data_IF_128571550206
#
_entry.id   IF_128571550206
#
_cell.length_a   1.000
_cell.length_b   1.000
_cell.length_c   1.000
_cell.angle_alpha   90.00
_cell.angle_beta   90.00
_cell.angle_gamma   90.00
#
_symmetry.space_group_name_H-M   'P 1'
#
loop_
_entity.id
_entity.type
_entity.pdbx_description
1 polymer ?
#
# COMPACT_ATOMS: atom_id res chain seq x y z
N UNK A 1 -5.11 22.91 14.80
CA UNK A 1 -4.85 22.89 15.88
C UNK A 1 -6.02 22.53 16.86
N UNK A 2 -6.02 22.36 17.92
CA UNK A 2 -7.37 22.88 19.11
C UNK A 2 -7.25 24.01 19.72
N UNK A 3 -8.83 24.66 18.74
CA UNK A 3 -8.87 25.59 19.16
C UNK A 3 -9.50 26.22 20.72
N UNK A 4 -10.20 24.69 20.96
CA UNK A 4 -11.07 25.52 22.12
C UNK A 4 -10.55 23.48 23.28
N UNK A 5 -11.14 23.46 24.36
CA UNK A 5 -11.10 22.36 25.29
C UNK A 5 -12.48 21.88 24.94
N UNK A 6 -12.48 20.32 24.77
CA UNK A 6 -13.87 19.98 23.98
C UNK A 6 -13.68 18.28 24.49
N UNK A 7 -14.81 18.11 25.14
CA UNK A 7 -14.67 16.42 25.56
C UNK A 7 -14.43 15.20 24.16
N UNK A 8 -13.32 14.53 24.48
CA UNK A 8 -12.98 13.70 23.37
C UNK A 8 -13.79 12.16 23.66
N UNK A 9 -14.54 11.70 22.73
CA UNK A 9 -15.55 10.95 23.01
C UNK A 9 -14.90 9.35 22.02
N UNK A 10 -15.09 7.96 22.90
CA UNK A 10 -14.74 6.93 22.37
C UNK A 10 -15.41 6.73 20.98
N UNK A 11 -16.91 6.88 20.71
CA UNK A 11 -17.47 6.48 19.51
C UNK A 11 -18.31 8.08 19.15
N UNK A 12 -18.41 7.97 17.61
CA UNK A 12 -18.96 8.98 17.25
C UNK A 12 -20.07 9.75 17.67
N UNK A 13 -21.15 8.46 17.73
CA UNK A 13 -22.23 8.92 19.31
C UNK A 13 -22.14 9.53 20.52
N UNK A 14 -20.61 10.16 20.41
CA UNK A 14 -20.52 11.06 21.80
C UNK A 14 -21.48 9.97 23.40
N UNK A 15 -21.48 9.01 22.93
CA UNK A 15 -21.79 7.93 24.39
C UNK A 15 -20.69 8.32 25.85
N UNK A 16 -19.53 8.06 25.37
CA UNK A 16 -18.78 8.08 26.32
C UNK A 16 -17.56 9.26 25.93
N UNK A 17 -16.79 9.91 27.16
CA UNK A 17 -16.20 10.50 27.11
C UNK A 17 -15.12 10.09 27.41
N UNK A 18 -13.67 10.12 27.22
CA UNK A 18 -12.49 9.17 27.09
C UNK A 18 -11.64 10.46 28.05
N UNK A 19 -12.22 12.06 27.89
CA UNK A 19 -11.03 12.77 28.03
C UNK A 19 -11.28 14.11 27.53
N UNK A 20 -10.87 15.20 27.65
CA UNK A 20 -10.89 16.55 27.77
C UNK A 20 -9.60 17.14 26.31
N UNK A 21 -9.62 17.49 25.53
CA UNK A 21 -8.77 18.20 24.55
C UNK A 21 -7.97 19.24 25.01
N UNK A 22 -6.75 19.55 25.03
CA UNK A 22 -6.34 20.57 25.45
C UNK A 22 -5.81 21.40 24.73
N UNK A 23 -6.62 23.09 24.80
CA UNK A 23 -6.12 24.23 23.52
C UNK A 23 -5.03 24.46 23.62
N UNK A 24 -4.70 24.84 22.77
CA UNK A 24 -3.50 24.81 21.51
C UNK A 24 -2.48 24.43 21.20
N UNK A 25 -3.28 22.43 21.26
CA UNK A 25 -2.45 21.56 21.37
C UNK A 25 -2.66 20.96 20.03
N UNK A 26 -1.45 20.37 19.05
CA UNK A 26 -1.42 20.32 17.89
C UNK A 26 -2.06 18.94 18.17
N UNK A 27 -2.78 18.19 17.29
CA UNK A 27 -3.24 16.98 16.57
C UNK A 27 -3.65 16.28 15.79
N UNK A 28 -3.50 15.01 15.88
CA UNK A 28 -3.48 14.23 14.46
C UNK A 28 -4.75 13.89 14.00
N UNK A 29 -5.30 14.10 12.85
CA UNK A 29 -6.69 13.71 12.52
C UNK A 29 -6.06 12.43 11.70
N UNK A 30 -7.00 11.03 12.51
CA UNK A 30 -6.82 9.77 11.87
C UNK A 30 -8.14 9.34 10.99
N UNK A 31 -9.41 9.85 11.16
CA UNK A 31 -10.16 9.64 10.30
C UNK A 31 -11.19 10.95 10.25
N UNK A 32 -12.14 10.76 9.65
CA UNK A 32 -13.56 11.82 9.40
C UNK A 32 -14.62 10.84 8.95
N UNK A 33 -15.82 11.10 10.06
CA UNK A 33 -17.14 11.03 9.69
C UNK A 33 -17.99 12.00 9.84
N UNK A 34 -18.44 12.48 8.66
CA UNK A 34 -19.90 13.51 9.00
C UNK A 34 -18.97 14.91 9.10
N UNK A 35 -18.92 15.81 10.23
CA UNK A 35 -18.36 16.51 10.79
C UNK A 35 -17.75 16.44 12.26
N UNK A 36 -17.30 15.59 12.52
CA UNK A 36 -16.44 14.59 13.20
C UNK A 36 -15.36 14.42 13.39
N UNK A 37 -14.14 14.33 13.42
CA UNK A 37 -12.91 14.25 13.51
C UNK A 37 -12.74 13.09 14.46
N UNK A 38 -11.69 11.75 13.86
CA UNK A 38 -10.76 10.77 14.96
C UNK A 38 -9.72 11.39 15.08
N UNK A 39 -9.62 11.95 16.47
CA UNK A 39 -7.82 12.25 16.52
C UNK A 39 -7.04 11.64 17.54
N UNK A 40 -5.75 11.77 17.60
CA UNK A 40 -4.50 11.51 18.08
C UNK A 40 -4.04 12.75 19.14
N UNK A 41 -4.52 13.21 20.45
CA UNK A 41 -3.86 14.08 20.71
C UNK A 41 -3.15 13.96 22.38
N UNK A 42 -2.89 15.24 22.69
CA UNK A 42 -2.61 15.04 24.25
C UNK A 42 -3.66 15.83 24.91
N UNK A 43 -4.36 15.20 25.83
CA UNK A 43 -5.58 15.46 26.68
C UNK A 43 -5.81 16.17 28.13
N UNK A 44 -5.71 16.13 29.07
CA UNK A 44 -4.91 16.73 30.43
C UNK A 44 -4.82 15.56 31.10
N UNK A 45 -5.18 14.51 31.03
CA UNK A 45 -4.46 13.62 31.60
C UNK A 45 -3.44 12.50 30.53
N UNK A 46 -3.24 12.25 29.48
CA UNK A 46 -2.41 12.34 28.87
C UNK A 46 -2.36 12.36 27.23
N UNK A 47 -2.19 11.32 26.58
CA UNK A 47 -1.86 10.80 24.96
C UNK A 47 -3.67 10.38 25.12
N UNK A 48 -4.83 10.62 24.11
CA UNK A 48 -5.84 10.10 24.34
C UNK A 48 -6.16 9.86 22.71
N UNK A 49 -6.95 8.89 22.61
CA UNK A 49 -7.77 8.71 20.72
C UNK A 49 -9.18 8.81 21.24
N UNK A 50 -9.67 9.62 19.38
CA UNK A 50 -10.98 9.45 20.00
C UNK A 50 -11.77 10.76 19.15
N UNK A 51 -13.15 10.94 18.98
CA UNK A 51 -14.18 11.49 18.41
C UNK A 51 -14.14 12.84 19.11
N UNK A 52 -14.01 14.00 18.51
CA UNK A 52 -14.21 15.60 18.51
C UNK A 52 -15.13 16.04 16.94
N UNK A 53 -15.79 16.79 17.50
CA UNK A 53 -16.32 17.98 16.81
C UNK A 53 -15.33 18.90 15.80
N UNK A 54 -16.03 19.03 14.62
CA UNK A 54 -14.98 19.45 13.67
C UNK A 54 -14.67 21.15 14.15
N UNK A 55 -16.03 22.00 14.82
CA UNK A 55 -15.40 23.21 15.37
C UNK A 55 -14.73 23.61 16.63
N UNK A 56 -14.10 22.21 16.93
CA UNK A 56 -12.95 21.89 18.23
C UNK A 56 -11.63 22.36 17.71
N UNK A 57 -11.29 21.98 16.29
CA UNK A 57 -10.31 21.77 15.51
C UNK A 57 -10.37 23.45 15.11
N UNK A 58 -8.86 23.97 14.82
CA UNK A 58 -8.72 25.31 13.88
C UNK A 58 -9.04 24.86 12.83
N UNK A 59 -9.67 25.93 12.17
CA UNK A 59 -10.10 25.95 10.59
C UNK A 59 -9.47 24.79 10.04
N UNK A 60 -9.77 23.53 9.26
CA UNK A 60 -9.12 22.52 8.60
C UNK A 60 -9.46 23.29 6.98
N UNK A 61 -8.10 23.03 6.32
CA UNK A 61 -8.09 23.83 5.01
C UNK A 61 -9.62 23.16 4.25
N UNK A 62 -10.76 23.90 3.40
CA UNK A 62 -12.02 23.11 3.17
C UNK A 62 -11.36 22.01 1.82
N UNK A 63 -10.32 21.81 1.50
CA UNK A 63 -10.08 20.99 0.71
C UNK A 63 -9.98 19.51 1.32
N UNK A 64 -9.72 19.95 2.81
CA UNK A 64 -8.60 18.29 3.55
C UNK A 64 -9.90 17.08 3.74
N UNK A 65 -10.93 17.63 4.21
CA UNK A 65 -12.42 16.53 4.47
C UNK A 65 -12.15 15.84 2.65
N UNK A 66 -12.21 16.88 1.79
CA UNK A 66 -12.40 16.13 0.52
C UNK A 66 -11.37 14.57 0.28
N UNK A 67 -9.96 15.41 0.59
CA UNK A 67 -8.97 14.83 0.27
C UNK A 67 -8.81 13.21 0.79
N UNK A 68 -9.37 13.38 1.92
CA UNK A 68 -9.46 12.22 2.98
C UNK A 68 -10.09 11.14 2.32
N UNK A 69 -11.43 11.54 1.94
CA UNK A 69 -12.40 10.94 1.30
C UNK A 69 -11.45 10.33 0.39
N UNK A 70 -11.14 11.35 -0.84
CA UNK A 70 -10.45 10.18 -2.15
C UNK A 70 -9.50 10.05 -1.86
N UNK A 71 -8.72 9.96 -0.44
CA UNK A 71 -7.70 8.54 -0.24
C UNK A 71 -8.37 7.53 0.62
N UNK A 72 -9.23 7.45 1.44
CA UNK A 72 -9.95 6.40 1.53
C UNK A 72 -10.83 5.48 0.69
N UNK A 73 -11.46 6.24 -0.32
CA UNK A 73 -11.59 5.56 -1.76
C UNK A 73 -10.77 4.76 -2.34
N UNK A 74 -9.39 5.73 -2.56
CA UNK A 74 -8.49 5.27 -3.31
C UNK A 74 -7.92 3.70 -2.48
N UNK A 75 -7.73 3.86 -1.23
CA UNK A 75 -7.59 3.23 -0.50
C UNK A 75 -8.02 1.51 -0.69
N UNK A 76 -9.52 1.74 -0.97
CA UNK A 76 -10.37 0.57 -0.30
C UNK A 76 -9.87 0.04 -1.92
N UNK A 77 -9.60 0.65 -3.41
CA UNK A 77 -9.36 0.22 -4.43
C UNK A 77 -7.79 -0.62 -4.81
N UNK A 78 -6.73 0.24 -3.73
CA UNK A 78 -5.58 -0.47 -3.51
C UNK A 78 -5.89 -1.85 -2.83
N UNK A 79 -6.71 -1.83 -2.16
CA UNK A 79 -6.63 -3.07 -0.91
C UNK A 79 -7.31 -4.15 -1.91
N UNK A 80 -8.09 -4.09 -2.72
CA UNK A 80 -8.41 -5.31 -2.92
C UNK A 80 -7.60 -5.64 -3.71
N UNK A 81 -6.68 -5.23 -5.17
CA UNK A 81 -5.80 -5.43 -6.00
C UNK A 81 -4.88 -5.63 -4.69
N UNK A 82 -4.04 -5.43 -4.05
CA UNK A 82 -2.88 -6.36 -2.99
C UNK A 82 -4.09 -7.58 -2.92
N UNK A 83 -5.16 -7.60 -2.21
CA UNK A 83 -5.74 -8.95 -2.12
C UNK A 83 -5.60 -10.05 -3.30
N UNK A 84 -5.69 -9.16 -4.30
CA UNK A 84 -5.92 -10.14 -5.50
C UNK A 84 -4.66 -10.58 -6.63
N UNK A 85 -3.60 -9.93 -5.51
CA UNK A 85 -1.43 -9.56 -6.13
C UNK A 85 -2.26 -9.51 -7.32
N UNK A 86 -2.80 -8.04 -7.86
CA UNK A 86 -3.02 -7.62 -9.10
C UNK A 86 -1.55 -5.57 -8.90
N UNK A 87 -1.29 -5.22 -9.44
CA UNK A 87 -0.52 -4.48 -9.64
C UNK A 87 -1.45 -3.31 -10.71
N UNK A 88 -1.33 -2.21 -10.40
CA UNK A 88 -2.16 -0.66 -10.93
C UNK A 88 -1.00 0.52 -11.46
N UNK A 89 -1.50 1.07 -12.45
CA UNK A 89 -0.74 2.53 -12.63
C UNK A 89 -1.35 3.44 -11.72
N UNK A 90 -0.02 4.03 -10.51
CA UNK A 90 -0.68 4.93 -10.13
C UNK A 90 -0.53 4.42 -8.17
N UNK A 91 -0.16 3.26 -8.43
CA UNK A 91 0.18 2.12 -7.15
C UNK A 91 1.68 2.46 -6.37
N UNK A 92 1.78 3.10 -5.46
CA UNK A 92 3.15 2.94 -4.97
C UNK A 92 4.20 1.79 -4.34
N UNK A 93 5.38 2.32 -4.52
CA UNK A 93 6.07 0.72 -4.18
C UNK A 93 5.65 -0.17 -3.05
N UNK A 94 5.62 0.38 -2.27
CA UNK A 94 5.14 0.10 -0.87
C UNK A 94 4.34 -0.63 -1.08
N UNK A 95 2.74 -0.29 -1.54
CA UNK A 95 1.47 -0.68 -2.43
C UNK A 95 2.21 -2.28 -2.90
N UNK A 96 2.82 -1.76 -4.12
CA UNK A 96 3.18 -2.96 -4.82
C UNK A 96 4.18 -4.00 -4.47
N UNK A 97 4.98 -3.75 -3.50
CA UNK A 97 5.16 -5.05 -2.79
C UNK A 97 4.52 -5.56 -1.56
N UNK A 98 3.47 -4.89 -1.05
CA UNK A 98 2.78 -5.62 -0.53
C UNK A 98 1.99 -6.12 -1.18
N UNK A 99 1.74 -6.16 -2.67
CA UNK A 99 0.81 -7.06 -3.59
C UNK A 99 1.77 -8.11 -4.17
N UNK A 100 2.63 -7.80 -4.90
CA UNK A 100 3.96 -9.06 -5.64
C UNK A 100 4.74 -9.72 -4.59
N UNK A 101 4.93 -9.07 -3.04
CA UNK A 101 6.31 -9.59 -2.58
C UNK A 101 7.31 -8.60 -3.22
N UNK A 102 8.45 -8.97 -2.31
CA UNK A 102 9.95 -8.67 -2.94
C UNK A 102 9.87 -8.77 -4.12
N UNK A 103 10.61 -7.90 -5.07
CA UNK A 103 11.08 -7.96 -6.27
C UNK A 103 12.47 -8.98 -6.64
N UNK A 104 12.32 -9.43 -7.05
CA UNK A 104 13.83 -10.55 -8.22
C UNK A 104 14.78 -9.13 -8.31
N UNK A 105 14.60 -8.51 -9.07
CA UNK A 105 15.70 -7.39 -9.21
C UNK A 105 15.35 -6.04 -8.72
N UNK A 106 16.20 -4.94 -8.38
CA UNK A 106 15.69 -3.56 -8.02
C UNK A 106 16.94 -2.58 -8.63
N UNK A 107 16.66 -2.07 -9.53
CA UNK A 107 17.63 -0.96 -10.03
C UNK A 107 17.00 0.34 -9.93
N UNK A 108 18.07 1.35 -9.02
CA UNK A 108 17.39 2.91 -8.77
C UNK A 108 18.32 3.67 -9.75
N UNK A 109 17.84 4.35 -9.79
CA UNK A 109 18.24 5.47 -10.41
C UNK A 109 17.94 7.53 -10.26
N UNK A 110 18.85 8.15 -9.82
CA UNK A 110 18.93 9.38 -9.61
C UNK A 110 19.29 10.27 -10.24
N UNK A 111 18.53 11.25 -10.95
CA UNK A 111 19.17 12.32 -12.03
C UNK A 111 18.30 13.45 -11.13
N UNK A 112 18.37 14.77 -12.12
CA UNK A 112 18.10 15.84 -11.90
C UNK A 112 16.66 15.72 -12.03
N UNK A 113 15.61 15.31 -13.09
CA UNK A 113 14.58 15.27 -12.91
C UNK A 113 13.87 14.52 -11.36
N UNK A 114 14.22 13.74 -11.09
CA UNK A 114 13.81 12.71 -9.93
C UNK A 114 14.45 11.55 -9.81
N UNK A 115 13.53 10.26 -9.05
CA UNK A 115 13.93 8.97 -8.70
C UNK A 115 13.27 8.27 -9.37
N UNK A 116 13.90 7.19 -10.53
CA UNK A 116 13.74 6.04 -11.67
C UNK A 116 13.90 5.04 -10.39
N UNK A 117 12.79 4.45 -10.30
CA UNK A 117 13.38 2.81 -9.68
C UNK A 117 12.72 1.70 -10.79
N UNK A 118 13.39 0.65 -10.82
CA UNK A 118 12.65 -0.15 -11.74
C UNK A 118 13.04 -1.68 -11.10
N UNK A 119 11.54 -2.42 -10.95
CA UNK A 119 11.16 -3.61 -10.00
C UNK A 119 11.35 -4.81 -10.97
N UNK A 120 12.26 -5.38 -11.34
CA UNK A 120 11.62 -6.96 -12.22
C UNK A 120 11.23 -8.12 -11.04
N UNK A 121 10.15 -8.62 -11.79
CA UNK A 121 9.60 -9.68 -11.30
C UNK A 121 9.54 -10.73 -11.92
N UNK A 122 9.97 -12.06 -11.24
CA UNK A 122 10.42 -13.66 -12.53
C UNK A 122 9.35 -14.03 -11.64
N UNK A 123 8.03 -14.93 -12.84
CA UNK A 123 7.64 -16.15 -12.48
C UNK A 123 8.52 -18.03 -13.02
N UNK A 124 8.63 -18.25 -11.78
CA UNK A 124 8.53 -19.51 -12.53
C UNK A 124 7.98 -20.62 -12.38
N UNK A 125 8.06 -22.08 -12.88
CA UNK A 125 7.78 -23.16 -12.95
C UNK A 125 8.65 -24.35 -12.91
N UNK A 126 8.22 -25.65 -11.86
CA UNK A 126 8.83 -26.36 -11.56
C UNK A 126 8.91 -27.30 -12.36
N UNK A 127 9.66 -27.49 -13.73
CA UNK A 127 9.61 -28.26 -14.51
C UNK A 127 10.28 -30.03 -14.49
N UNK A 128 9.03 -30.87 -14.94
CA UNK A 128 9.74 -32.20 -14.49
C UNK A 128 10.71 -32.58 -15.36
N UNK A 129 12.25 -33.21 -15.15
CA UNK A 129 12.92 -33.73 -15.99
C UNK A 129 13.65 -35.23 -15.52
N UNK A 130 14.14 -35.70 -16.27
CA UNK A 130 14.49 -37.12 -15.57
C UNK A 130 15.30 -37.33 -16.37
N UNK A 131 16.66 -37.73 -15.77
CA UNK A 131 17.98 -38.12 -16.07
C UNK A 131 18.08 -39.59 -15.54
N UNK A 132 18.93 -40.42 -16.42
CA UNK A 132 19.59 -41.62 -16.39
C UNK A 132 20.19 -41.63 -14.74
N UNK A 133 20.60 -42.30 -14.23
CA UNK A 133 21.63 -42.90 -13.48
C UNK A 133 21.49 -44.05 -12.79
N UNK A 134 22.82 -44.07 -12.37
CA UNK A 134 23.32 -45.95 -11.92
C UNK A 134 22.64 -46.30 -10.55
N UNK A 135 22.31 -47.07 -10.47
CA UNK A 135 21.99 -47.52 -8.90
C UNK A 135 23.88 -48.35 -7.95
N UNK A 136 23.82 -48.70 -7.06
CA UNK A 136 24.42 -49.39 -6.52
C UNK A 136 24.88 -50.33 -7.05
N UNK A 137 24.64 -50.98 -8.05
CA UNK A 137 24.40 -52.14 -8.63
C UNK A 137 24.91 -51.81 -10.11
N UNK A 138 24.51 -50.66 -10.64
CA UNK A 138 24.89 -50.47 -11.75
C UNK A 138 24.27 -50.50 -13.11
N UNK A 139 23.02 -50.62 -12.59
CA UNK A 139 21.42 -50.99 -13.25
C UNK A 139 21.09 -49.13 -13.43
N UNK A 140 20.57 -48.62 -14.84
CA UNK A 140 20.41 -47.70 -15.13
C UNK A 140 18.61 -47.79 -14.75
N UNK A 141 18.55 -46.26 -13.64
CA UNK A 141 17.11 -46.10 -13.68
C UNK A 141 16.98 -44.49 -13.96
N UNK A 142 15.82 -44.37 -14.47
CA UNK A 142 15.28 -42.63 -14.32
C UNK A 142 14.79 -42.22 -12.91
N UNK A 143 15.42 -41.14 -13.13
CA UNK A 143 15.57 -40.11 -11.72
C UNK A 143 15.16 -39.13 -11.89
N UNK A 144 13.73 -39.37 -11.55
CA UNK A 144 12.67 -37.99 -11.71
C UNK A 144 13.31 -36.38 -10.95
N UNK A 145 13.35 -35.36 -11.34
CA UNK A 145 13.92 -34.03 -10.66
C UNK A 145 13.46 -32.85 -11.06
N UNK A 146 13.59 -31.99 -10.31
CA UNK A 146 12.57 -31.13 -11.13
C UNK A 146 13.41 -29.44 -11.22
N UNK A 147 13.20 -29.02 -12.04
CA UNK A 147 14.44 -27.94 -12.80
C UNK A 147 13.25 -26.57 -12.86
N UNK A 148 14.14 -25.55 -11.89
CA UNK A 148 13.13 -24.09 -12.07
C UNK A 148 13.44 -23.40 -12.97
N UNK A 149 12.53 -23.35 -14.16
CA UNK A 149 12.26 -22.17 -15.59
C UNK A 149 11.37 -21.45 -15.44
N UNK A 150 12.17 -20.28 -15.62
CA UNK A 150 11.46 -18.71 -15.72
C UNK A 150 10.19 -19.04 -16.45
N UNK A 151 9.32 -18.52 -16.47
CA UNK A 151 7.90 -18.51 -17.24
C UNK A 151 7.40 -17.28 -17.31
N UNK A 152 7.79 -16.17 -16.93
CA UNK A 152 7.39 -15.02 -17.18
C UNK A 152 8.01 -13.68 -16.40
N UNK A 153 8.15 -12.64 -16.85
CA UNK A 153 9.07 -11.39 -16.60
C UNK A 153 7.91 -10.35 -16.83
N UNK A 154 7.61 -9.75 -15.13
CA UNK A 154 7.59 -8.50 -15.43
C UNK A 154 8.18 -7.20 -14.73
N UNK A 155 7.99 -6.17 -15.90
CA UNK A 155 8.57 -4.70 -15.42
C UNK A 155 8.10 -4.03 -14.98
N UNK A 156 8.40 -3.16 -13.57
CA UNK A 156 7.28 -2.14 -13.13
C UNK A 156 7.86 -1.12 -13.06
N UNK A 157 8.12 0.22 -13.67
CA UNK A 157 8.58 1.61 -13.60
C UNK A 157 8.37 2.61 -12.61
N UNK A 158 8.79 3.39 -11.54
CA UNK A 158 8.16 3.95 -10.99
C UNK A 158 8.87 5.00 -11.19
N UNK A 159 8.45 6.57 -11.13
CA UNK A 159 8.50 7.51 -11.31
C UNK A 159 8.15 7.93 -10.00
N UNK A 160 9.30 8.68 -9.22
CA UNK A 160 8.82 9.56 -7.57
C UNK A 160 7.85 8.62 -6.63
N UNK A 161 8.67 7.21 -6.95
CA UNK A 161 8.20 6.30 -6.15
C UNK A 161 6.25 5.47 -6.39
N UNK A 162 5.62 6.14 -7.22
CA UNK A 162 4.79 5.66 -8.44
C UNK A 162 4.59 5.08 -9.27
N UNK A 163 4.05 4.08 -9.63
CA UNK A 163 3.95 3.48 -10.89
C UNK A 163 3.27 3.88 -11.96
N UNK A 164 4.57 4.22 -13.34
CA UNK A 164 4.42 5.18 -13.98
C UNK A 164 4.04 4.46 -15.30
N UNK A 165 4.94 2.58 -15.16
CA UNK A 165 4.32 2.15 -16.47
C UNK A 165 4.81 0.79 -16.14
N UNK A 166 3.96 -0.59 -16.55
CA UNK A 166 4.04 -1.76 -16.34
C UNK A 166 4.25 -2.71 -17.85
N UNK A 167 5.46 -3.44 -17.78
CA UNK A 167 5.80 -3.97 -19.19
C UNK A 167 6.30 -5.87 -18.69
N UNK A 168 5.24 -6.65 -19.45
CA UNK A 168 4.98 -7.76 -19.70
C UNK A 168 5.94 -8.63 -20.93
N UNK A 169 7.08 -9.42 -20.63
CA UNK A 169 7.77 -9.34 -21.70
C UNK A 169 7.79 -11.16 -22.35
N UNK A 170 7.63 -11.71 -20.72
CA UNK A 170 7.62 -13.42 -21.22
C UNK A 170 6.64 -13.98 -20.25
N UNK A 171 5.63 -14.25 -20.55
CA UNK A 171 4.43 -15.29 -19.69
C UNK A 171 3.14 -14.29 -19.69
N UNK A 172 2.32 -14.53 -18.97
CA UNK A 172 1.43 -13.49 -18.53
C UNK A 172 0.75 -13.48 -16.83
N UNK A 173 2.04 -13.02 -16.38
CA UNK A 173 1.94 -13.14 -14.91
C UNK A 173 0.88 -12.01 -14.19
N UNK A 174 0.61 -11.31 -14.70
CA UNK A 174 -0.90 -10.42 -14.20
C UNK A 174 -2.38 -10.98 -15.12
N UNK A 175 -2.03 -12.49 -15.90
CA UNK A 175 -3.34 -13.30 -15.68
C UNK A 175 -4.48 -12.33 -17.08
N UNK A 176 -3.87 -11.80 -17.74
CA UNK A 176 -4.73 -10.96 -18.93
C UNK A 176 -5.60 -10.16 -18.68
N UNK A 177 -5.63 -9.14 -17.51
CA UNK A 177 -6.37 -8.34 -17.35
C UNK A 177 -6.22 -6.98 -17.52
N UNK A 178 -6.93 -6.18 -18.13
CA UNK A 178 -7.10 -4.52 -18.55
C UNK A 178 -5.93 -3.91 -17.39
N UNK A 179 -4.86 -3.17 -17.63
CA UNK A 179 -4.09 -2.28 -17.26
C UNK A 179 -5.26 -1.36 -16.15
N UNK A 180 -5.44 -1.63 -14.39
CA UNK A 180 -6.17 -0.94 -14.04
C UNK A 180 -5.18 0.62 -13.62
N UNK A 181 -6.20 1.75 -13.41
CA UNK A 181 -5.56 2.99 -13.42
C UNK A 181 -5.90 3.41 -11.82
N UNK A 182 -4.97 3.73 -10.69
CA UNK A 182 -5.57 4.49 -9.31
C UNK A 182 -5.39 5.69 -9.27
N UNK A 183 -6.19 6.73 -8.87
CA UNK A 183 -5.61 7.95 -8.85
C UNK A 183 -4.52 8.57 -7.73
N UNK A 184 -3.27 8.71 -8.17
CA UNK A 184 -2.52 8.96 -7.50
C UNK A 184 -2.49 9.82 -5.75
N UNK A 185 -1.58 8.77 -4.53
CA UNK A 185 -1.62 9.53 -3.39
C UNK A 185 -1.69 10.69 -3.60
N UNK A 186 -2.45 11.66 -2.62
CA UNK A 186 -2.16 12.74 -2.27
C UNK A 186 -1.51 12.76 -0.49
N UNK A 187 -0.91 13.69 -0.58
CA UNK A 187 0.17 14.19 0.63
C UNK A 187 -0.75 14.87 1.16
N UNK A 188 -1.29 14.79 2.43
CA UNK A 188 -1.91 15.61 3.62
C UNK A 188 -1.40 16.81 4.27
N UNK A 189 -0.85 17.74 4.75
CA UNK A 189 0.03 18.91 4.78
C UNK A 189 -0.46 19.40 6.17
#
# INVERSE_FOLDING_TARGET
>A
MAQKQVPIYVSPQGKRAVGQLKKGKKVTVIAVLNNQFFIKGLALHGQVKGWVTQLALEKLDKTFSDNLRVLSKRKKIVDDLIKNQQIALGMNTSEVIASMGKPNKKNSKLDREGRSDVYEYSTFERVAQYRLRRDGLGNLFKQKYYVKMETGKLSVKFNNNIVESIEETEGNPLGGQNVKIVPIPIELF
#
